data_IF_713360822417
#
_entry.id   IF_713360822417
#
_cell.length_a   1.000
_cell.length_b   1.000
_cell.length_c   1.000
_cell.angle_alpha   90.00
_cell.angle_beta   90.00
_cell.angle_gamma   90.00
#
_symmetry.space_group_name_H-M   'P 1'
#
loop_
_entity.id
_entity.type
_entity.pdbx_description
1 polymer ?
#
# COMPACT_ATOMS: atom_id res chain seq x y z
N UNK A 1 -2.21 6.43 -7.33
CA UNK A 1 -1.64 5.25 -7.88
C UNK A 1 -2.23 4.42 -7.33
N UNK A 2 -2.00 3.37 -8.86
CA UNK A 2 -2.86 2.43 -8.52
C UNK A 2 -2.10 1.10 -8.33
N UNK A 3 -2.65 0.53 -6.84
CA UNK A 3 -2.21 -0.58 -6.72
C UNK A 3 -3.06 -2.29 -6.60
N UNK A 4 -3.85 -1.86 -7.51
CA UNK A 4 -4.63 -2.86 -7.51
C UNK A 4 -4.26 -4.35 -7.56
N UNK A 5 -4.45 -5.48 -6.73
CA UNK A 5 -4.47 -6.57 -6.71
C UNK A 5 -2.43 -6.59 -6.38
N UNK A 6 -2.30 -5.84 -5.52
CA UNK A 6 -0.74 -5.92 -5.71
C UNK A 6 -0.26 -6.70 -3.87
N UNK A 7 0.45 -7.60 -4.13
CA UNK A 7 0.98 -8.07 -2.96
C UNK A 7 1.95 -6.45 -2.32
N UNK A 8 1.98 -6.00 -0.95
CA UNK A 8 2.72 -5.24 -0.67
C UNK A 8 2.87 -5.42 0.59
N UNK A 9 2.96 -6.63 1.31
CA UNK A 9 3.03 -7.54 2.80
C UNK A 9 4.57 -7.22 2.96
N UNK A 10 4.77 -6.69 3.96
CA UNK A 10 5.70 -6.20 4.79
C UNK A 10 6.35 -4.73 4.04
N UNK A 11 5.35 -3.97 3.05
CA UNK A 11 6.45 -2.99 2.18
C UNK A 11 6.71 -1.37 3.28
N UNK A 12 7.75 -1.27 3.21
CA UNK A 12 7.70 0.31 3.35
C UNK A 12 7.01 1.58 2.95
N UNK A 13 6.09 1.93 3.43
CA UNK A 13 5.21 3.30 2.94
C UNK A 13 5.14 4.18 3.46
N UNK A 14 6.25 4.09 4.41
CA UNK A 14 6.12 5.37 5.61
C UNK A 14 6.89 6.51 4.36
N UNK A 15 6.29 7.73 4.70
CA UNK A 15 5.98 8.99 3.80
C UNK A 15 5.47 8.97 2.72
N UNK A 16 4.90 7.90 1.90
CA UNK A 16 4.49 8.10 0.81
C UNK A 16 3.35 8.80 0.90
N UNK A 17 2.97 9.40 -0.68
CA UNK A 17 1.92 10.15 -0.63
C UNK A 17 0.91 9.39 -1.25
N UNK A 18 0.13 8.84 -0.42
CA UNK A 18 -1.11 8.20 -0.57
C UNK A 18 -2.38 8.81 -1.02
N UNK A 19 -2.47 9.58 -1.25
CA UNK A 19 -3.81 10.54 -1.52
C UNK A 19 -4.12 9.86 -2.64
N UNK A 20 -5.71 9.52 -2.65
CA UNK A 20 -6.50 9.27 -3.85
C UNK A 20 -5.57 7.64 -4.67
N UNK A 21 -5.18 7.39 -3.49
CA UNK A 21 -4.23 5.75 -3.81
C UNK A 21 -6.18 4.95 -4.18
N UNK A 22 -5.70 3.78 -5.30
CA UNK A 22 -6.39 2.51 -5.02
C UNK A 22 -5.73 1.45 -4.38
N UNK A 23 -6.06 0.67 -3.34
CA UNK A 23 -5.67 -0.67 -2.69
C UNK A 23 -6.79 -1.58 -3.06
N UNK A 24 -7.25 -1.68 -3.20
CA UNK A 24 -8.41 -2.59 -4.00
C UNK A 24 -7.70 -4.09 -4.29
N UNK A 25 -8.32 -4.97 -3.32
CA UNK A 25 -7.84 -6.17 -3.23
C UNK A 25 -5.65 -6.15 -2.99
N UNK A 26 -5.33 -5.39 -2.55
CA UNK A 26 -3.79 -5.59 -2.39
C UNK A 26 -3.92 -6.00 -0.96
N UNK A 27 -3.00 -6.85 -0.68
CA UNK A 27 -1.99 -7.06 0.53
C UNK A 27 -1.60 -6.29 0.82
N UNK A 28 -1.84 -5.69 2.29
CA UNK A 28 -0.51 -4.61 2.94
C UNK A 28 -0.67 -5.32 4.53
N UNK A 29 -0.56 -6.55 4.21
CA UNK A 29 -0.23 -7.51 5.76
C UNK A 29 1.32 -6.51 6.10
N UNK A 30 1.26 -6.27 7.51
CA UNK A 30 2.69 -6.01 7.62
C UNK A 30 2.79 -4.99 7.16
N UNK A 31 2.69 -3.98 7.00
CA UNK A 31 2.84 -2.80 5.89
C UNK A 31 3.28 -1.12 6.51
N UNK A 32 4.71 -1.10 6.78
CA UNK A 32 4.58 0.39 7.57
C UNK A 32 4.03 1.34 6.91
N UNK A 33 2.73 2.05 7.27
CA UNK A 33 2.31 3.27 7.03
C UNK A 33 2.57 4.37 7.70
N UNK A 34 3.51 4.57 8.77
CA UNK A 34 3.75 5.13 9.88
C UNK A 34 4.77 5.96 9.27
#
# INVERSE_FOLDING_TARGET
MYFIGTNLSYANLSGANLICADFTNSDLTGANLS
#
